data_IF_265302748692
#
_entry.id   IF_265302748692
#
_cell.length_a   1.000
_cell.length_b   1.000
_cell.length_c   1.000
_cell.angle_alpha   90.00
_cell.angle_beta   90.00
_cell.angle_gamma   90.00
#
_symmetry.space_group_name_H-M   'P 1'
#
loop_
_entity.id
_entity.type
_entity.pdbx_description
1 polymer ?
#
# COMPACT_ATOMS: atom_id res chain seq x y z
N UNK A 1 11.53 -5.49 -4.31
CA UNK A 1 12.61 -4.43 -4.66
C UNK A 1 13.62 -4.42 -3.95
N UNK A 2 14.30 -4.99 -4.79
CA UNK A 2 16.04 -5.53 -4.29
C UNK A 2 16.79 -4.24 -3.75
N UNK A 3 17.37 -3.93 -2.80
CA UNK A 3 17.83 -2.88 -1.77
C UNK A 3 18.57 -2.29 -2.86
N UNK A 4 19.76 -3.09 -4.19
CA UNK A 4 20.45 -2.26 -5.38
C UNK A 4 20.04 -1.49 -6.06
N UNK A 5 18.53 -1.58 -6.00
CA UNK A 5 18.21 -0.91 -6.91
C UNK A 5 17.42 0.29 -6.33
N UNK A 6 16.74 0.33 -5.05
CA UNK A 6 16.82 1.42 -4.18
C UNK A 6 17.98 2.13 -3.69
N UNK A 7 19.53 1.58 -3.51
CA UNK A 7 20.42 2.60 -3.66
C UNK A 7 20.78 3.14 -5.32
N UNK A 8 20.62 3.34 -5.93
CA UNK A 8 21.18 3.76 -7.82
C UNK A 8 19.79 4.65 -7.75
N UNK A 9 18.93 4.12 -7.41
CA UNK A 9 17.81 5.28 -7.64
C UNK A 9 17.58 6.57 -6.63
N UNK A 10 18.27 6.29 -5.47
CA UNK A 10 18.57 7.14 -4.25
C UNK A 10 19.98 8.03 -4.61
N UNK A 11 21.07 7.56 -4.57
CA UNK A 11 22.45 7.35 -4.99
C UNK A 11 22.43 8.35 -5.88
N UNK A 12 22.22 7.98 -7.34
CA UNK A 12 22.35 9.28 -8.46
C UNK A 12 22.08 10.64 -8.22
N UNK A 13 20.44 10.84 -7.87
CA UNK A 13 20.00 12.06 -8.13
C UNK A 13 20.47 12.81 -6.56
N UNK A 14 20.84 12.27 -5.44
CA UNK A 14 21.26 13.29 -4.64
C UNK A 14 23.02 13.48 -4.84
N UNK A 15 23.61 12.48 -5.54
CA UNK A 15 25.04 13.32 -6.01
C UNK A 15 24.99 14.14 -7.35
N UNK A 16 23.78 14.38 -8.24
CA UNK A 16 23.58 15.36 -8.89
C UNK A 16 22.88 16.57 -8.43
N UNK A 17 22.05 16.41 -6.88
CA UNK A 17 21.93 17.75 -6.80
C UNK A 17 22.70 18.19 -5.83
N UNK A 18 23.51 17.13 -5.46
CA UNK A 18 25.32 17.98 -4.37
C UNK A 18 25.73 18.47 -5.60
N UNK A 19 25.70 18.18 -6.68
CA UNK A 19 26.79 18.74 -7.34
C UNK A 19 26.20 20.03 -7.82
N UNK A 20 24.90 19.85 -8.20
CA UNK A 20 24.17 21.15 -8.68
C UNK A 20 24.10 22.21 -7.44
N UNK A 21 24.26 21.72 -6.15
CA UNK A 21 24.10 23.16 -5.50
C UNK A 21 25.63 23.43 -4.83
N UNK A 22 26.81 22.94 -5.42
CA UNK A 22 27.98 23.12 -5.14
C UNK A 22 28.29 24.20 -6.32
N UNK A 23 27.50 23.57 -7.77
CA UNK A 23 27.92 25.16 -8.69
C UNK A 23 27.65 26.15 -8.52
N UNK A 24 26.51 26.04 -7.85
CA UNK A 24 25.00 27.53 -7.99
C UNK A 24 25.26 28.52 -6.64
N UNK A 25 26.18 27.66 -5.63
CA UNK A 25 26.77 28.18 -4.57
C UNK A 25 28.23 29.06 -4.46
N UNK A 26 28.79 28.56 -5.75
CA UNK A 26 29.75 29.24 -6.13
C UNK A 26 29.79 30.61 -6.86
N UNK A 27 28.27 30.37 -7.56
CA UNK A 27 27.87 31.98 -8.25
C UNK A 27 27.25 32.71 -7.64
N UNK A 28 27.33 32.26 -6.07
CA UNK A 28 26.58 33.72 -5.39
C UNK A 28 25.53 33.97 -5.23
N UNK A 29 24.62 33.16 -5.75
CA UNK A 29 23.10 33.36 -6.16
C UNK A 29 22.05 32.55 -4.96
N UNK A 30 22.21 33.71 -3.44
CA UNK A 30 20.97 32.90 -2.84
C UNK A 30 19.58 32.21 -3.24
N UNK A 31 19.03 33.02 -4.22
CA UNK A 31 17.98 32.25 -4.67
C UNK A 31 18.06 31.04 -5.58
N UNK A 32 19.15 30.67 -5.63
CA UNK A 32 19.74 29.40 -6.83
C UNK A 32 20.04 28.65 -5.54
N UNK A 33 20.56 28.74 -4.49
CA UNK A 33 20.71 27.78 -3.47
C UNK A 33 19.35 27.19 -2.53
N UNK A 34 18.26 28.04 -2.48
CA UNK A 34 17.42 27.85 -1.92
C UNK A 34 16.23 26.80 -2.67
N UNK A 35 16.31 27.31 -4.43
CA UNK A 35 15.55 26.10 -5.34
C UNK A 35 16.39 24.99 -4.99
N UNK A 36 17.51 24.62 -4.93
CA UNK A 36 18.51 23.71 -4.99
C UNK A 36 17.82 23.11 -3.70
N UNK A 37 17.99 23.62 -2.81
CA UNK A 37 17.23 22.84 -1.46
C UNK A 37 15.89 22.27 -0.90
N UNK A 38 15.46 22.79 -1.86
CA UNK A 38 13.51 22.50 -2.23
C UNK A 38 13.68 21.89 -3.11
N UNK A 39 14.31 21.64 -3.99
CA UNK A 39 14.17 20.50 -4.76
C UNK A 39 14.72 18.96 -3.95
N UNK A 40 15.73 19.10 -3.48
CA UNK A 40 16.41 18.08 -2.54
C UNK A 40 15.48 17.53 -1.51
N UNK A 41 14.81 18.36 -0.90
CA UNK A 41 13.70 18.50 0.26
C UNK A 41 12.69 17.09 -0.37
N UNK A 42 12.29 17.54 -1.68
CA UNK A 42 11.28 17.09 -2.73
C UNK A 42 11.83 15.98 -2.88
N UNK A 43 12.80 15.73 -3.26
CA UNK A 43 13.33 14.61 -4.05
C UNK A 43 13.27 13.20 -2.41
N UNK A 44 14.21 13.54 -1.51
CA UNK A 44 14.20 12.75 -0.46
C UNK A 44 13.09 12.40 0.28
N UNK A 45 11.80 13.42 -0.09
CA UNK A 45 10.72 13.55 0.04
C UNK A 45 9.92 12.54 -0.36
N UNK A 46 10.16 11.69 -1.73
CA UNK A 46 9.77 10.69 -2.73
C UNK A 46 10.32 9.33 -2.40
N UNK A 47 11.23 9.92 -2.46
CA UNK A 47 12.03 8.57 -2.18
C UNK A 47 12.08 7.60 -1.06
N UNK A 48 12.02 8.77 0.14
CA UNK A 48 11.74 8.22 1.18
C UNK A 48 10.48 7.51 1.43
N UNK A 49 9.49 8.46 0.61
CA UNK A 49 7.85 7.56 0.70
C UNK A 49 7.82 6.36 1.13
N UNK A 50 7.67 5.52 1.33
CA UNK A 50 7.08 4.21 1.83
C UNK A 50 6.13 3.52 0.72
N UNK A 51 6.42 2.98 -0.73
CA UNK A 51 5.61 2.96 -1.37
C UNK A 51 5.29 1.56 -0.69
N UNK A 52 3.39 1.50 -0.26
CA UNK A 52 2.94 0.55 0.15
C UNK A 52 3.18 -0.37 -1.18
N UNK A 53 3.47 -1.95 -0.41
CA UNK A 53 3.86 -3.13 -0.92
C UNK A 53 2.22 -3.12 -2.42
N UNK A 54 2.40 -3.00 -3.74
CA UNK A 54 1.71 -3.65 -4.82
C UNK A 54 0.82 -4.92 -3.92
N UNK A 55 -0.55 -4.73 -3.29
CA UNK A 55 -0.89 -6.27 -3.14
C UNK A 55 -1.96 -6.74 -3.94
N UNK A 56 -2.05 -7.80 -4.45
CA UNK A 56 -3.59 -8.53 -4.93
C UNK A 56 -4.58 -8.04 -3.92
N UNK A 57 -5.95 -7.96 -4.59
CA UNK A 57 -7.12 -7.35 -3.77
C UNK A 57 -7.33 -8.84 -2.60
N UNK A 58 -7.02 -9.84 -3.15
CA UNK A 58 -7.13 -11.14 -3.01
C UNK A 58 -6.27 -11.29 -1.66
N UNK A 59 -4.99 -11.00 -1.06
CA UNK A 59 -4.48 -10.55 -0.28
C UNK A 59 -5.29 -10.01 1.13
N UNK A 60 -6.31 -9.38 1.09
CA UNK A 60 -6.97 -8.61 1.77
C UNK A 60 -7.73 -9.99 2.88
N UNK A 61 -8.07 -10.99 2.32
CA UNK A 61 -9.08 -12.24 2.76
C UNK A 61 -7.88 -12.91 3.30
N UNK A 62 -6.46 -13.57 2.26
CA UNK A 62 -6.27 -14.35 3.30
C UNK A 62 -5.33 -14.01 3.98
N UNK A 63 -5.17 -12.53 4.43
CA UNK A 63 -4.76 -11.79 5.75
C UNK A 63 -5.76 -11.85 6.96
N UNK A 64 -7.06 -11.52 6.77
CA UNK A 64 -7.96 -11.91 7.49
C UNK A 64 -7.94 -13.28 8.14
N UNK A 65 -8.25 -14.27 7.32
CA UNK A 65 -7.97 -15.73 7.80
C UNK A 65 -6.58 -16.28 8.37
N UNK A 66 -6.13 -15.63 7.98
CA UNK A 66 -4.15 -15.76 8.35
C UNK A 66 -4.60 -15.34 10.30
N UNK A 67 -4.65 -13.96 10.54
CA UNK A 67 -4.80 -13.53 11.19
C UNK A 67 -5.94 -13.96 12.20
N UNK A 68 -7.38 -14.83 12.15
CA UNK A 68 -8.34 -15.60 12.62
C UNK A 68 -7.06 -16.57 13.32
N UNK A 69 -6.60 -17.83 12.45
CA UNK A 69 -5.78 -18.72 13.00
C UNK A 69 -4.86 -18.46 13.96
N UNK A 70 -4.30 -17.03 13.68
CA UNK A 70 -2.90 -16.77 14.59
C UNK A 70 -3.46 -15.93 15.96
N UNK A 71 -4.76 -15.85 16.50
CA UNK A 71 -5.36 -14.94 17.42
C UNK A 71 -6.80 -15.70 17.73
N UNK A 72 -6.95 -16.13 18.94
CA UNK A 72 -8.41 -16.19 19.81
C UNK A 72 -8.93 -15.25 19.72
N UNK A 73 -9.72 -14.80 18.61
CA UNK A 73 -10.47 -13.96 18.58
C UNK A 73 -11.94 -14.73 19.27
N UNK A 74 -12.81 -13.99 19.77
CA UNK A 74 -14.02 -14.40 19.62
C UNK A 74 -14.64 -14.70 18.46
N UNK A 75 -15.30 -15.50 17.92
CA UNK A 75 -15.60 -15.88 16.83
C UNK A 75 -16.26 -14.73 15.79
N UNK A 76 -16.08 -13.51 15.43
CA UNK A 76 -16.54 -12.94 14.59
C UNK A 76 -17.06 -13.65 13.66
N UNK A 77 -18.28 -13.34 12.88
CA UNK A 77 -19.14 -14.35 12.25
C UNK A 77 -18.17 -14.08 10.71
N UNK A 78 -17.58 -15.19 10.23
CA UNK A 78 -17.06 -15.40 9.17
C UNK A 78 -17.64 -14.75 8.02
N UNK A 79 -17.13 -13.85 7.60
CA UNK A 79 -17.93 -12.59 6.22
C UNK A 79 -18.34 -13.55 5.00
N UNK A 80 -17.52 -14.49 4.69
CA UNK A 80 -17.27 -15.50 3.46
C UNK A 80 -18.49 -16.72 3.85
N UNK A 81 -18.80 -16.88 5.61
CA UNK A 81 -19.82 -17.92 5.90
C UNK A 81 -21.12 -17.90 5.03
N UNK A 82 -22.03 -19.14 4.89
CA UNK A 82 -23.07 -19.08 3.93
C UNK A 82 -23.86 -18.58 4.85
N UNK A 83 -24.94 -17.22 4.59
CA UNK A 83 -25.91 -16.74 5.24
C UNK A 83 -26.77 -17.70 5.74
N UNK A 84 -27.84 -17.68 6.60
CA UNK A 84 -28.95 -18.67 6.95
C UNK A 84 -29.72 -18.52 5.61
N UNK A 85 -30.24 -19.85 4.79
CA UNK A 85 -31.12 -20.14 3.86
C UNK A 85 -32.18 -19.01 4.63
N UNK A 86 -32.58 -18.52 3.31
CA UNK A 86 -34.05 -17.72 3.74
C UNK A 86 -35.30 -18.79 3.47
N UNK A 87 -36.02 -19.09 4.77
CA UNK A 87 -37.31 -19.55 4.15
C UNK A 87 -37.72 -19.59 2.85
N UNK A 88 -37.94 -20.73 2.17
CA UNK A 88 -38.96 -20.47 1.37
C UNK A 88 -40.08 -20.31 2.20
N UNK A 89 -41.16 -19.58 1.53
CA UNK A 89 -42.82 -19.56 1.98
C UNK A 89 -43.53 -20.74 1.55
N UNK A 90 -44.47 -21.42 2.35
CA UNK A 90 -45.07 -22.83 2.39
C UNK A 90 -45.83 -22.75 1.11
N UNK A 91 -45.20 -23.82 0.27
CA UNK A 91 -45.80 -23.90 -0.87
C UNK A 91 -47.13 -24.84 -1.09
N UNK A 92 -48.06 -24.42 -1.94
CA UNK A 92 -48.93 -25.03 -2.03
C UNK A 92 -48.96 -26.93 -1.89
N UNK A 93 -49.76 -27.50 -0.92
CA UNK A 93 -50.12 -29.19 -0.49
C UNK A 93 -49.99 -29.33 -2.04
N UNK A 94 -49.00 -30.79 -1.89
CA UNK A 94 -49.17 -31.45 -3.36
C UNK A 94 -50.58 -32.55 -2.81
N UNK A 95 -51.57 -32.71 -4.23
CA UNK A 95 -52.82 -33.59 -3.85
C UNK A 95 -52.13 -34.90 -4.09
N UNK A 96 -52.33 -36.26 -3.11
CA UNK A 96 -51.62 -37.17 -2.75
C UNK A 96 -52.87 -38.02 -2.76
N UNK A 97 -52.87 -38.66 -4.52
CA UNK A 97 -53.82 -39.77 -5.08
C UNK A 97 -54.19 -40.71 -4.30
N UNK A 98 -54.71 -40.85 -3.54
CA UNK A 98 -55.36 -42.43 -2.73
C UNK A 98 -56.17 -43.10 -3.47
#
# INVERSE_FOLDING_TARGET
MTTRNVLLRVLAPLFFLLALADLLLSDGGGLSAAVALAATTVVCALLGAPAAPAVPPTAVRTAIRDRERRTAFLPQRDPDAAGRRRPRAPGRPLLTAA
#
